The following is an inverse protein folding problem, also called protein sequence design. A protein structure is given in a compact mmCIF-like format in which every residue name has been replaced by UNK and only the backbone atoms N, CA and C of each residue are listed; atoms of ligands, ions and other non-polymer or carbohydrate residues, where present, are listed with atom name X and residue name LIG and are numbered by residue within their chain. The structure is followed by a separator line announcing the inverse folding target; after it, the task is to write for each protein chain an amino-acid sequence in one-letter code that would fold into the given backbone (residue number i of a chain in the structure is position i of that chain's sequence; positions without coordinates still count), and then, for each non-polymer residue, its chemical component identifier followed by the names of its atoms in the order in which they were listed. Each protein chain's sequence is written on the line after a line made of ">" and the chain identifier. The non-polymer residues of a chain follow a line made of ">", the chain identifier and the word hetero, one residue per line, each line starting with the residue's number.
data_IF_159874839493
#
_entry.id   IF_159874839493
#
_cell.length_a   1.000
_cell.length_b   1.000
_cell.length_c   1.000
_cell.angle_alpha   90.00
_cell.angle_beta   90.00
_cell.angle_gamma   90.00
#
_symmetry.space_group_name_H-M   'P 1'
#
loop_
_entity.id
_entity.type
_entity.pdbx_description
1 polymer ?
#
# COMPACT_ATOMS: atom_id res chain seq x y z
N UNK A 1 -1.15 7.30 9.42
CA UNK A 1 -2.56 6.78 9.28
C UNK A 1 -3.56 7.47 10.53
N UNK A 2 -4.40 8.49 9.77
CA UNK A 2 -5.17 9.78 9.91
C UNK A 2 -6.70 8.92 10.47
N UNK A 3 -6.93 8.53 11.42
CA UNK A 3 -8.25 8.06 11.13
C UNK A 3 -9.20 9.29 11.46
N UNK A 4 -10.14 10.19 11.16
CA UNK A 4 -10.86 11.17 11.61
C UNK A 4 -11.43 10.90 12.32
N UNK A 5 -11.32 11.95 13.54
CA UNK A 5 -12.18 11.44 15.03
C UNK A 5 -13.82 11.67 14.27
N UNK A 6 -14.23 12.13 13.69
CA UNK A 6 -16.03 12.67 12.90
C UNK A 6 -16.29 11.08 12.53
N UNK A 7 -15.59 10.13 12.51
CA UNK A 7 -16.33 8.93 11.86
C UNK A 7 -16.72 7.73 13.23
N UNK A 8 -16.67 8.66 14.77
CA UNK A 8 -17.39 8.19 15.33
C UNK A 8 -18.72 8.50 15.85
N UNK A 9 -19.31 9.81 15.28
CA UNK A 9 -20.59 10.59 15.29
C UNK A 9 -21.76 9.67 14.91
N UNK A 10 -22.78 9.58 14.85
CA UNK A 10 -23.76 9.65 13.56
C UNK A 10 -24.40 10.53 12.85
N UNK A 11 -23.79 10.19 11.33
CA UNK A 11 -23.89 11.10 10.30
C UNK A 11 -22.48 11.47 10.19
N UNK A 12 -21.55 11.37 11.04
CA UNK A 12 -20.06 11.49 10.50
C UNK A 12 -19.18 10.52 9.00
N UNK A 13 -18.44 10.80 8.98
CA UNK A 13 -17.85 10.09 7.39
C UNK A 13 -16.59 9.63 7.79
N UNK A 14 -16.31 8.17 6.90
CA UNK A 14 -14.88 7.74 6.96
C UNK A 14 -14.41 7.89 5.92
N UNK A 15 -13.26 8.52 5.43
CA UNK A 15 -12.23 8.37 4.47
C UNK A 15 -10.82 7.25 4.88
N UNK A 16 -10.72 6.39 4.12
CA UNK A 16 -9.77 6.12 4.01
C UNK A 16 -8.90 5.57 2.88
N UNK A 17 -7.14 5.83 2.81
CA UNK A 17 -6.78 5.78 2.05
C UNK A 17 -5.37 4.44 2.26
N UNK A 18 -5.77 3.43 1.76
CA UNK A 18 -5.05 2.61 1.27
C UNK A 18 -4.29 2.03 0.34
N UNK A 19 -3.12 1.14 0.02
CA UNK A 19 -2.26 0.69 -1.27
C UNK A 19 -2.52 -0.75 -1.32
N UNK A 20 -2.88 -1.58 -1.93
CA UNK A 20 -2.48 -2.78 -1.96
C UNK A 20 -1.11 -3.33 -2.29
N UNK A 21 -0.64 -3.72 -1.46
CA UNK A 21 0.97 -4.56 -1.94
C UNK A 21 0.59 -5.21 -3.15
N UNK A 22 0.23 -6.33 -3.18
CA UNK A 22 -0.27 -7.33 -4.07
C UNK A 22 -0.66 -6.71 -6.15
N UNK A 23 -0.91 -5.27 -5.73
CA UNK A 23 -1.10 -4.56 -7.08
C UNK A 23 0.15 -3.76 -7.44
N UNK A 24 1.18 -3.68 -6.82
CA UNK A 24 2.68 -3.63 -7.41
C UNK A 24 3.41 -4.23 -8.28
N UNK A 25 3.11 -3.53 -10.10
CA UNK A 25 3.29 -4.25 -11.14
C UNK A 25 3.93 -3.29 -12.26
N UNK A 26 4.13 -3.46 -13.38
CA UNK A 26 4.38 -2.58 -14.24
C UNK A 26 3.94 -2.95 -15.45
N UNK A 27 4.05 -2.33 -16.83
CA UNK A 27 2.93 -2.55 -18.11
C UNK A 27 4.23 -3.06 -18.75
N UNK A 28 5.39 -3.69 -18.45
CA UNK A 28 6.35 -4.20 -19.38
C UNK A 28 6.07 -5.52 -19.20
N UNK A 29 6.64 -6.52 -20.14
CA UNK A 29 5.92 -7.87 -20.54
C UNK A 29 7.38 -8.48 -21.45
N UNK A 30 7.90 -9.62 -21.05
CA UNK A 30 8.05 -9.97 -19.27
C UNK A 30 8.39 -8.87 -18.75
N UNK A 31 8.22 -9.67 -17.24
CA UNK A 31 8.57 -8.30 -16.51
C UNK A 31 9.81 -8.16 -15.66
N UNK A 32 10.51 -7.10 -15.52
CA UNK A 32 12.07 -7.17 -15.42
C UNK A 32 12.19 -7.64 -14.48
N UNK A 33 13.20 -8.28 -13.81
CA UNK A 33 14.17 -8.84 -13.49
C UNK A 33 13.83 -8.27 -12.05
N UNK A 34 14.29 -7.27 -11.77
CA UNK A 34 14.13 -6.31 -10.26
C UNK A 34 12.83 -6.19 -10.26
N UNK A 35 12.12 -6.06 -10.90
CA UNK A 35 10.42 -5.86 -10.32
C UNK A 35 10.25 -7.39 -9.61
N UNK A 36 10.06 -8.53 -10.69
CA UNK A 36 10.25 -9.73 -10.22
C UNK A 36 11.05 -9.41 -8.61
N UNK A 37 11.94 -9.50 -8.47
CA UNK A 37 13.08 -9.28 -7.13
C UNK A 37 12.14 -8.28 -6.01
N UNK A 38 12.16 -7.53 -6.20
CA UNK A 38 10.68 -6.64 -5.50
C UNK A 38 9.65 -7.21 -4.90
N UNK A 39 8.82 -7.29 -5.81
CA UNK A 39 7.65 -8.32 -5.50
C UNK A 39 8.25 -9.64 -4.34
N UNK A 40 8.87 -10.22 -5.10
CA UNK A 40 9.40 -11.37 -3.61
C UNK A 40 9.72 -11.02 -2.55
N UNK A 41 10.27 -9.78 -2.47
CA UNK A 41 10.40 -9.15 -1.25
C UNK A 41 9.59 -8.97 -0.38
N UNK A 42 8.35 -8.26 -1.19
CA UNK A 42 7.55 -7.46 -0.62
C UNK A 42 6.58 -8.95 -0.27
N UNK A 43 6.10 -10.19 -0.79
CA UNK A 43 5.71 -11.14 -0.38
C UNK A 43 6.33 -11.64 0.64
N UNK A 44 7.63 -12.04 0.81
CA UNK A 44 7.80 -12.46 1.82
C UNK A 44 8.19 -11.60 2.84
N UNK A 45 7.49 -10.12 2.84
CA UNK A 45 7.22 -9.44 4.15
C UNK A 45 6.30 -10.23 4.66
N UNK A 46 4.99 -9.52 3.66
CA UNK A 46 3.73 -9.77 3.98
C UNK A 46 3.31 -10.85 4.21
N UNK A 47 3.95 -12.17 4.31
CA UNK A 47 3.48 -13.72 4.51
C UNK A 47 4.51 -14.04 6.16
N UNK A 48 5.31 -13.22 5.93
CA UNK A 48 6.45 -13.86 7.35
C UNK A 48 5.76 -12.83 8.59
N UNK A 49 5.28 -11.99 8.29
CA UNK A 49 4.38 -10.26 9.57
C UNK A 49 2.87 -10.68 9.76
N UNK A 50 2.32 -11.65 8.69
CA UNK A 50 1.03 -11.63 8.33
C UNK A 50 -0.13 -10.75 8.44
N UNK A 51 0.51 -10.20 7.44
CA UNK A 51 -0.03 -9.13 6.76
C UNK A 51 -0.86 -9.30 6.08
N UNK A 52 -2.19 -7.74 5.83
CA UNK A 52 -3.21 -8.63 5.28
C UNK A 52 -2.65 -8.08 4.24
N UNK A 53 -2.84 -8.62 2.96
CA UNK A 53 -2.40 -8.40 1.33
C UNK A 53 -2.80 -8.12 0.46
N UNK A 54 -4.48 -7.53 0.74
CA UNK A 54 -5.70 -6.86 0.37
C UNK A 54 -6.12 -6.12 1.47
N UNK A 55 -5.63 -5.12 1.86
CA UNK A 55 -5.75 -4.41 2.57
C UNK A 55 -7.39 -3.55 2.76
N UNK A 56 -7.22 -3.15 1.62
CA UNK A 56 -8.35 -2.19 1.26
C UNK A 56 -10.13 -2.87 1.08
N UNK A 57 -9.53 -4.40 1.00
CA UNK A 57 -10.96 -4.76 0.79
C UNK A 57 -11.16 -5.44 2.55
N UNK A 58 -10.35 -5.82 3.27
CA UNK A 58 -10.31 -5.74 4.62
C UNK A 58 -11.01 -4.27 5.24
N UNK A 59 -10.76 -3.40 5.13
CA UNK A 59 -11.02 -2.08 5.62
C UNK A 59 -12.87 -1.83 5.05
N UNK A 60 -12.97 -2.03 3.93
CA UNK A 60 -14.11 -1.96 3.39
C UNK A 60 -15.04 -2.89 4.22
N UNK A 61 -15.23 -4.05 4.79
CA UNK A 61 -15.67 -5.57 5.65
C UNK A 61 -15.51 -4.54 6.70
N UNK A 62 -14.45 -4.73 7.28
CA UNK A 62 -14.72 -3.79 8.70
C UNK A 62 -15.36 -2.57 8.95
N UNK A 63 -15.75 -2.09 8.17
CA UNK A 63 -16.32 -0.44 7.92
C UNK A 63 -18.25 -1.07 7.99
N UNK A 64 -17.80 -1.68 6.82
CA UNK A 64 -19.93 -2.51 6.96
C UNK A 64 -19.89 -3.34 8.18
N UNK A 65 -19.30 -3.88 8.73
CA UNK A 65 -19.69 -4.73 9.87
C UNK A 65 -19.52 -3.27 11.30
N UNK A 66 -18.61 -2.23 10.92
CA UNK A 66 -19.24 -1.05 12.43
C UNK A 66 -20.21 0.14 12.24
N UNK A 67 -20.99 -0.54 10.91
CA UNK A 67 -22.55 -0.03 10.63
C UNK A 67 -22.23 1.19 9.72
N UNK A 68 -20.89 1.47 8.92
CA UNK A 68 -20.86 2.37 7.75
C UNK A 68 -21.82 2.04 6.45
N UNK A 69 -22.58 2.73 6.04
CA UNK A 69 -23.76 3.03 5.03
C UNK A 69 -23.02 3.35 3.53
N UNK A 70 -23.54 3.32 2.61
CA UNK A 70 -23.04 4.21 1.21
C UNK A 70 -21.34 4.33 1.17
N UNK A 71 -20.70 3.01 1.30
CA UNK A 71 -19.31 2.69 0.76
C UNK A 71 -19.36 2.71 -0.48
N UNK A 72 -18.58 3.31 -0.45
CA UNK A 72 -17.39 3.43 -2.17
C UNK A 72 -16.25 3.78 -2.02
N UNK A 73 -15.78 3.07 -3.42
CA UNK A 73 -14.55 2.32 -3.02
C UNK A 73 -14.06 2.72 -4.94
N UNK A 74 -12.93 3.77 -4.32
CA UNK A 74 -12.68 4.72 -5.84
C UNK A 74 -10.54 3.94 -5.85
N UNK A 75 -10.37 3.75 -6.99
CA UNK A 75 -9.02 3.15 -7.48
C UNK A 75 -8.13 4.32 -8.31
N UNK A 76 -7.19 4.75 -7.66
CA UNK A 76 -6.69 5.86 -8.09
C UNK A 76 -4.84 4.96 -8.64
N UNK A 77 -4.90 4.88 -9.89
CA UNK A 77 -3.57 4.65 -10.36
C UNK A 77 -2.71 5.61 -10.80
N UNK A 78 -1.18 5.59 -10.83
CA UNK A 78 -0.48 6.43 -10.89
C UNK A 78 -0.64 6.69 -12.81
N UNK A 79 -0.94 6.02 -13.55
CA UNK A 79 -1.25 5.86 -15.18
C UNK A 79 -2.52 6.84 -15.29
N UNK A 80 -3.65 6.99 -13.75
CA UNK A 80 -4.32 7.51 -13.85
C UNK A 80 -4.20 9.19 -14.05
N UNK A 81 -3.26 9.12 -12.87
CA UNK A 81 -2.62 10.54 -12.24
C UNK A 81 -1.11 10.87 -12.54
N UNK A 82 -0.99 11.15 -13.52
CA UNK A 82 0.73 11.26 -13.83
C UNK A 82 1.25 11.98 -12.94
N UNK A 83 0.60 13.44 -12.39
CA UNK A 83 1.13 14.01 -11.53
C UNK A 83 1.55 13.22 -9.92
N UNK A 84 1.24 12.39 -9.58
CA UNK A 84 1.45 11.28 -8.66
C UNK A 84 2.47 10.53 -8.75
N UNK A 85 3.12 10.46 -9.89
CA UNK A 85 4.73 9.49 -10.34
C UNK A 85 5.57 9.42 -9.65
N UNK A 86 5.86 11.34 -9.20
CA UNK A 86 6.89 11.76 -8.78
C UNK A 86 6.47 11.22 -7.04
N UNK A 87 5.38 11.61 -6.39
CA UNK A 87 5.23 11.39 -5.15
C UNK A 87 5.29 9.27 -5.01
N UNK A 88 4.73 8.46 -5.81
CA UNK A 88 4.66 7.10 -5.66
C UNK A 88 5.77 7.00 -5.85
N UNK A 89 6.89 7.41 -6.64
CA UNK A 89 8.02 6.60 -6.64
C UNK A 89 9.07 7.29 -5.59
N UNK A 90 8.92 8.46 -4.44
CA UNK A 90 9.29 8.73 -3.47
C UNK A 90 9.18 7.65 -2.49
N UNK A 91 7.51 7.50 -2.58
CA UNK A 91 6.61 6.88 -1.13
C UNK A 91 7.64 4.99 -1.90
N UNK A 92 7.65 4.50 -2.57
CA UNK A 92 7.92 3.34 -3.13
C UNK A 92 9.31 3.03 -2.62
N UNK A 93 10.22 4.11 -2.81
CA UNK A 93 11.63 4.22 -2.97
C UNK A 93 12.05 4.32 -1.35
N UNK A 94 11.05 4.89 -0.12
CA UNK A 94 10.74 4.60 1.37
C UNK A 94 10.81 3.25 1.70
N UNK A 95 9.49 3.02 0.59
CA UNK A 95 9.10 1.78 1.15
C UNK A 95 10.05 0.57 1.58
N UNK A 96 10.62 0.27 -0.02
CA UNK A 96 11.62 -0.78 -0.09
C UNK A 96 12.98 -0.50 1.04
N UNK A 97 13.27 0.63 1.23
CA UNK A 97 14.35 0.66 2.16
C UNK A 97 13.35 -0.03 3.26
N UNK A 98 12.69 0.39 3.86
CA UNK A 98 12.03 -0.62 5.04
C UNK A 98 11.93 -1.66 4.66
N UNK A 99 11.69 -2.40 3.66
CA UNK A 99 11.00 -3.74 3.91
C UNK A 99 12.32 -4.39 3.23
N UNK A 100 13.08 -4.46 2.49
CA UNK A 100 14.51 -5.38 1.82
C UNK A 100 15.17 -5.60 2.88
N UNK A 101 15.61 -4.86 3.91
CA UNK A 101 16.35 -5.27 5.40
C UNK A 101 15.55 -6.16 6.23
N UNK A 102 14.24 -5.69 6.32
CA UNK A 102 13.75 -6.87 7.01
C UNK A 102 13.66 -8.61 6.53
N UNK A 103 13.18 -8.03 5.00
CA UNK A 103 13.20 -9.58 4.47
C UNK A 103 14.39 -9.88 4.21
N UNK A 104 15.72 -9.71 4.47
CA UNK A 104 16.84 -10.14 4.35
C UNK A 104 17.29 -10.91 5.51
N UNK A 105 16.91 -10.22 6.79
CA UNK A 105 17.40 -10.25 8.27
C UNK A 105 16.79 -11.90 8.16
N UNK A 106 15.21 -11.70 8.29
CA UNK A 106 14.65 -12.70 8.00
C UNK A 106 14.91 -14.31 7.54
N UNK A 107 15.01 -13.73 6.00
CA UNK A 107 15.18 -14.65 5.35
C UNK A 107 17.10 -15.70 5.51
N UNK A 108 17.75 -15.21 6.83
CA UNK A 108 19.38 -15.55 7.10
C UNK A 108 20.12 -15.34 5.99
N UNK A 109 19.50 -14.76 4.81
CA UNK A 109 20.52 -14.10 3.97
C UNK A 109 21.61 -13.18 4.18
N UNK A 110 21.48 -12.37 5.26
CA UNK A 110 22.10 -11.31 5.64
C UNK A 110 22.11 -11.52 7.52
N UNK A 111 23.12 -11.87 8.01
CA UNK A 111 23.79 -11.56 9.23
C UNK A 111 23.83 -10.70 10.30
N UNK A 112 24.50 -9.38 9.69
CA UNK A 112 25.12 -8.25 9.67
C UNK A 112 23.92 -6.95 9.34
N UNK A 113 23.59 -6.06 10.01
CA UNK A 113 23.22 -5.05 9.72
C UNK A 113 23.51 -4.23 7.98
N UNK A 114 24.76 -4.16 8.41
CA UNK A 114 25.29 -3.24 7.48
C UNK A 114 25.04 -4.00 5.90
N UNK A 115 25.65 -5.01 6.00
CA UNK A 115 25.50 -5.92 4.72
C UNK A 115 24.00 -5.11 3.98
N UNK A 116 23.43 -5.79 4.75
CA UNK A 116 21.58 -5.69 4.76
C UNK A 116 21.47 -4.18 4.02
N UNK A 117 22.30 -2.90 4.45
CA UNK A 117 22.12 -2.07 3.73
C UNK A 117 22.93 -1.59 2.85
N UNK A 118 23.58 -1.89 2.35
CA UNK A 118 24.69 -1.85 1.50
C UNK A 118 23.85 -2.38 -0.13
N UNK A 119 23.20 -3.82 0.62
CA UNK A 119 22.26 -4.42 -0.79
C UNK A 119 21.45 -3.65 -0.79
N UNK A 120 20.36 -3.36 0.31
CA UNK A 120 19.67 -2.64 0.55
C UNK A 120 19.56 -1.26 -0.57
N UNK A 121 20.49 -0.45 -0.63
CA UNK A 121 20.95 0.60 -1.02
C UNK A 121 21.23 0.71 -2.70
N UNK A 122 21.70 -0.40 -2.95
CA UNK A 122 22.00 -0.66 -4.49
C UNK A 122 20.95 -1.19 -5.05
N UNK A 123 19.89 -2.20 -4.22
CA UNK A 123 18.63 -2.48 -5.30
C UNK A 123 17.83 -0.97 -5.21
N UNK A 124 18.07 -0.46 -4.33
CA UNK A 124 16.78 0.70 -4.55
C UNK A 124 17.56 1.79 -5.80
N UNK A 125 18.87 2.18 -5.62
CA UNK A 125 19.47 2.86 -6.55
C UNK A 125 19.18 2.34 -8.06
N UNK A 126 19.16 1.03 -8.04
CA UNK A 126 18.36 0.21 -9.10
C UNK A 126 17.05 0.49 -9.60
N UNK A 127 16.54 0.44 -8.57
CA UNK A 127 14.75 0.46 -8.88
C UNK A 127 14.92 2.18 -8.81
N UNK A 128 15.43 3.57 -8.40
CA UNK A 128 15.00 4.59 -8.89
C UNK A 128 15.86 4.69 -10.11
N UNK A 129 16.68 4.36 -10.87
CA UNK A 129 17.24 4.19 -12.50
C UNK A 129 16.09 3.54 -12.92
N UNK A 130 15.32 2.63 -12.72
CA UNK A 130 14.15 1.69 -13.74
C UNK A 130 13.19 2.65 -13.51
N UNK A 131 12.58 3.49 -12.54
CA UNK A 131 11.21 4.54 -12.87
C UNK A 131 12.05 5.59 -13.12
N UNK A 132 12.80 6.24 -13.98
CA UNK A 132 13.27 6.70 -14.92
C UNK A 132 12.22 6.46 -16.36
N UNK A 133 12.97 5.33 -16.76
CA UNK A 133 12.40 4.46 -18.04
C UNK A 133 10.56 4.17 -17.77
N UNK A 134 10.86 3.39 -16.73
CA UNK A 134 8.82 2.81 -16.44
C UNK A 134 8.89 3.04 -15.37
N UNK A 135 7.84 3.68 -14.78
CA UNK A 135 7.41 4.27 -13.30
C UNK A 135 5.94 2.80 -13.20
N UNK A 136 6.73 2.33 -12.04
CA UNK A 136 5.75 1.40 -11.23
C UNK A 136 4.12 1.35 -11.15
N UNK A 137 3.30 1.14 -11.71
CA UNK A 137 1.90 1.21 -11.48
C UNK A 137 1.61 0.84 -9.99
N UNK A 138 1.04 1.79 -9.42
CA UNK A 138 1.05 1.87 -8.24
C UNK A 138 -0.70 2.32 -7.87
N UNK A 139 -1.54 1.34 -6.73
CA UNK A 139 -2.81 1.45 -6.91
C UNK A 139 -2.78 2.10 -5.58
N UNK A 140 -3.59 2.73 -5.54
CA UNK A 140 -4.21 3.52 -4.31
C UNK A 140 -5.53 3.06 -4.76
N UNK A 141 -6.50 3.08 -3.47
CA UNK A 141 -7.93 2.90 -2.72
C UNK A 141 -8.43 3.71 -2.02
N UNK A 142 -8.88 4.30 -2.42
CA UNK A 142 -10.12 5.35 -0.90
C UNK A 142 -11.32 4.87 -0.95
N UNK A 143 -11.85 4.55 0.59
CA UNK A 143 -12.81 3.79 0.96
C UNK A 143 -13.56 5.15 2.01
N UNK A 144 -14.83 5.35 0.81
CA UNK A 144 -15.41 6.20 1.68
C UNK A 144 -16.50 5.66 2.18
N UNK A 145 -17.02 6.25 3.51
CA UNK A 145 -18.40 5.58 4.18
C UNK A 145 -19.35 6.52 4.79
N UNK A 146 -20.70 6.56 5.11
CA UNK A 146 -20.83 7.32 5.85
C UNK A 146 -21.53 6.59 6.95
N UNK A 147 -21.69 6.76 8.51
CA UNK A 147 -22.57 6.53 9.53
C UNK A 147 -23.91 6.87 9.86
N UNK A 148 -24.93 6.16 9.54
CA UNK A 148 -26.02 6.70 9.50
C UNK A 148 -26.62 7.51 10.82
N UNK A 149 -26.95 8.38 10.60
CA UNK A 149 -27.80 9.36 11.51
C UNK A 149 -28.82 8.54 12.42
N UNK A 150 -28.76 8.19 13.50
CA UNK A 150 -29.51 7.48 14.05
C UNK A 150 -31.02 8.33 14.23
N UNK A 151 -32.14 8.09 13.60
CA UNK A 151 -33.57 8.90 13.58
C UNK A 151 -34.11 8.24 15.35
N UNK A 152 -34.11 9.26 15.91
CA UNK A 152 -34.52 9.23 17.19
C UNK A 152 -36.12 9.40 16.63
N UNK A 153 -36.24 8.34 17.04
CA UNK A 153 -37.97 7.72 17.05
C UNK A 153 -38.79 8.56 18.03
N UNK A 154 -39.46 10.18 17.46
CA UNK A 154 -40.02 10.77 18.39
C UNK A 154 -41.47 10.02 19.02
N UNK A 155 -41.52 8.90 20.26
CA UNK A 155 -42.64 8.65 20.55
C UNK A 155 -43.29 9.84 20.98
#
# INVERSE_FOLDING_TARGET
>A
MIANQTAKEPGGYLQWDETSMAAFSTDESPQPPLITEIKRIIGHVVDTRNLCSNPPELIEREAQRAGFVRLSRELHTTRSKPHLADPARAWLTQLLRTLIPLSMIKSGEVSEQEIAKDRTEALVAEFEKHCVQALPLVNMEVIIGMKPKVLQSVL
#
